data_IF_193182178356
#
_entry.id   IF_193182178356
#
_cell.length_a   1.000
_cell.length_b   1.000
_cell.length_c   1.000
_cell.angle_alpha   90.00
_cell.angle_beta   90.00
_cell.angle_gamma   90.00
#
_symmetry.space_group_name_H-M   'P 1'
#
loop_
_entity.id
_entity.type
_entity.pdbx_description
1 polymer ?
#
# COMPACT_ATOMS: atom_id res chain seq x y z
N UNK A 1 -0.32 6.09 7.45
CA UNK A 1 -0.04 5.54 6.45
C UNK A 1 0.91 4.28 6.31
N UNK A 2 0.42 3.53 5.15
CA UNK A 2 1.49 2.47 5.19
C UNK A 2 2.27 2.49 3.87
N UNK A 3 3.42 1.82 3.30
CA UNK A 3 3.93 2.13 2.30
C UNK A 3 4.29 0.44 1.97
N UNK A 4 3.78 -0.16 1.09
CA UNK A 4 3.86 -1.73 0.87
C UNK A 4 5.19 -1.72 -0.34
N UNK A 5 6.33 -1.47 -0.54
CA UNK A 5 7.24 -1.27 -0.98
C UNK A 5 7.43 -2.69 -1.71
N UNK A 6 8.06 -3.04 -3.00
CA UNK A 6 8.03 -4.60 -3.79
C UNK A 6 8.97 -4.00 -4.60
N UNK A 7 10.07 -5.45 -4.12
CA UNK A 7 10.99 -6.08 -4.87
C UNK A 7 10.42 -6.46 -6.60
N UNK A 8 9.63 -6.01 -7.31
CA UNK A 8 9.53 -5.81 -8.70
C UNK A 8 10.05 -7.43 -9.27
N UNK A 9 11.06 -7.57 -9.33
CA UNK A 9 12.08 -9.17 -9.48
C UNK A 9 11.63 -10.07 -9.05
N UNK A 10 11.42 -10.20 -7.77
CA UNK A 10 11.57 -10.87 -6.80
C UNK A 10 9.80 -11.53 -6.66
N UNK A 11 9.26 -10.61 -6.52
CA UNK A 11 8.01 -10.74 -6.82
C UNK A 11 6.98 -11.64 -7.79
N UNK A 12 8.06 -11.49 -8.68
CA UNK A 12 7.51 -11.59 -10.70
C UNK A 12 8.47 -13.40 -11.00
N UNK A 13 9.56 -13.08 -10.45
CA UNK A 13 10.79 -13.94 -11.42
C UNK A 13 10.94 -15.13 -10.30
N UNK A 14 10.78 -15.16 -8.96
CA UNK A 14 11.59 -16.15 -8.02
C UNK A 14 10.50 -17.15 -7.55
N UNK A 15 9.57 -17.13 -8.85
CA UNK A 15 8.23 -18.40 -8.41
C UNK A 15 7.79 -18.50 -6.91
N UNK A 16 6.98 -19.03 -7.20
CA UNK A 16 6.31 -18.98 -5.27
C UNK A 16 5.07 -17.85 -5.17
N UNK A 17 4.95 -17.18 -3.90
CA UNK A 17 3.95 -16.13 -3.36
C UNK A 17 4.27 -14.86 -3.83
N UNK A 18 3.59 -13.65 -3.62
CA UNK A 18 4.36 -12.56 -3.64
C UNK A 18 5.07 -11.90 -2.79
N UNK A 19 4.64 -12.73 -1.38
CA UNK A 19 4.95 -12.18 0.10
C UNK A 19 7.06 -11.70 -0.08
N UNK A 20 7.54 -12.70 -0.85
CA UNK A 20 8.84 -12.83 -1.10
C UNK A 20 9.02 -11.13 -1.26
N UNK A 21 8.76 -10.72 -2.34
CA UNK A 21 9.01 -9.53 -2.96
C UNK A 21 8.53 -8.39 -2.07
N UNK A 22 7.90 -8.67 -1.04
CA UNK A 22 7.17 -7.34 -0.17
C UNK A 22 7.39 -7.68 1.12
N UNK A 23 8.67 -8.76 1.49
CA UNK A 23 8.72 -8.54 3.40
C UNK A 23 10.21 -8.33 3.22
N UNK A 24 10.99 -7.56 2.70
CA UNK A 24 12.51 -7.89 2.92
C UNK A 24 12.29 -6.28 3.98
N UNK A 25 13.38 -6.62 5.27
CA UNK A 25 13.63 -5.28 6.08
C UNK A 25 13.71 -4.18 5.31
N UNK A 26 12.78 -3.43 5.86
CA UNK A 26 12.00 -1.94 6.24
C UNK A 26 11.33 -1.83 4.98
N UNK A 27 10.55 -2.78 4.34
CA UNK A 27 9.59 -3.04 3.13
C UNK A 27 8.09 -2.28 3.72
N UNK A 28 7.44 -2.47 4.87
CA UNK A 28 6.40 -2.37 5.52
C UNK A 28 6.39 -1.09 6.41
N UNK A 29 6.54 0.30 6.11
CA UNK A 29 6.86 1.16 7.26
C UNK A 29 5.42 1.71 7.29
N UNK A 30 5.33 2.01 8.70
CA UNK A 30 3.71 1.89 8.95
C UNK A 30 3.93 3.60 10.07
N UNK A 31 3.18 4.39 9.84
CA UNK A 31 2.83 5.53 10.54
C UNK A 31 2.88 6.83 9.84
N UNK A 32 3.29 7.95 10.59
CA UNK A 32 4.26 8.09 12.24
C UNK A 32 3.06 8.01 13.09
N UNK A 33 2.06 8.12 12.81
CA UNK A 33 0.60 8.18 14.15
C UNK A 33 -0.42 6.70 13.50
N UNK A 34 -1.25 6.22 14.55
CA UNK A 34 -2.42 5.39 14.36
C UNK A 34 -3.37 6.63 14.77
N UNK A 35 -3.96 7.05 13.74
CA UNK A 35 -5.61 8.04 13.81
C UNK A 35 -6.72 6.92 14.15
N UNK A 36 -7.83 7.57 14.92
CA UNK A 36 -8.75 6.92 15.20
C UNK A 36 -9.96 7.21 14.19
N UNK A 37 -10.68 6.32 14.79
CA UNK A 37 -11.99 6.56 13.84
C UNK A 37 -13.04 7.98 14.25
N UNK A 38 -12.82 8.19 15.37
CA UNK A 38 -13.40 9.77 15.64
C UNK A 38 -12.68 10.75 14.79
N UNK A 39 -10.87 10.77 14.64
CA UNK A 39 -10.95 11.25 14.38
C UNK A 39 -10.72 11.34 12.38
N UNK A 40 -10.96 10.25 11.79
CA UNK A 40 -11.46 10.01 10.59
C UNK A 40 -12.55 9.37 10.32
N UNK A 41 -14.09 9.74 10.24
CA UNK A 41 -15.29 9.37 10.11
C UNK A 41 -15.55 8.51 9.24
N UNK A 42 -14.66 9.10 8.00
CA UNK A 42 -15.07 8.12 6.54
C UNK A 42 -13.84 8.18 6.41
N UNK A 43 -13.62 6.97 6.06
CA UNK A 43 -11.92 5.92 5.61
C UNK A 43 -12.02 5.80 3.67
N UNK A 44 -13.12 6.00 3.56
CA UNK A 44 -13.46 5.84 2.34
C UNK A 44 -13.43 7.43 1.21
N UNK A 45 -13.31 8.18 1.93
CA UNK A 45 -12.98 9.79 1.47
C UNK A 45 -11.60 10.26 1.57
N UNK A 46 -10.71 10.16 1.28
CA UNK A 46 -9.17 10.14 1.51
C UNK A 46 -8.49 10.21 0.82
N UNK A 47 -7.88 11.75 0.64
CA UNK A 47 -6.64 11.85 -0.43
C UNK A 47 -5.33 10.92 0.01
N UNK A 48 -4.53 10.45 -0.88
CA UNK A 48 -3.04 10.18 -0.86
C UNK A 48 -2.54 10.44 -2.11
N UNK A 49 -1.06 10.93 -1.32
CA UNK A 49 -0.33 11.16 -2.08
C UNK A 49 0.82 10.62 -2.20
N UNK A 50 1.74 10.59 -2.83
CA UNK A 50 3.32 9.91 -2.85
C UNK A 50 4.30 10.59 -4.29
N UNK A 51 5.43 11.37 -3.17
CA UNK A 51 6.50 12.15 -4.36
C UNK A 51 7.50 11.05 -3.57
N UNK A 52 8.84 11.29 -4.98
CA UNK A 52 9.87 10.85 -4.91
C UNK A 52 10.74 12.12 -5.68
N UNK A 53 11.89 12.42 -4.94
CA UNK A 53 12.60 13.91 -4.86
C UNK A 53 11.61 15.08 -5.20
N UNK A 54 10.60 14.90 -4.36
CA UNK A 54 9.27 16.11 -4.61
C UNK A 54 8.87 15.86 -5.91
N UNK A 55 8.69 14.94 -6.85
CA UNK A 55 7.83 14.75 -8.25
C UNK A 55 7.04 13.98 -7.71
N UNK A 56 5.45 14.18 -7.83
CA UNK A 56 4.65 13.26 -7.73
C UNK A 56 4.09 11.61 -8.41
N UNK A 57 4.69 11.06 -7.74
CA UNK A 57 4.75 9.63 -8.60
C UNK A 57 3.21 9.02 -8.34
N UNK A 58 2.42 9.09 -7.46
CA UNK A 58 0.91 8.69 -7.00
C UNK A 58 0.20 9.66 -6.44
N UNK A 59 -1.28 9.98 -6.90
CA UNK A 59 -1.99 10.94 -6.79
C UNK A 59 -3.68 10.24 -6.22
N UNK A 60 -4.20 9.99 -5.46
CA UNK A 60 -5.46 9.59 -5.68
C UNK A 60 -6.27 9.60 -4.36
N UNK A 61 -7.53 8.85 -4.43
CA UNK A 61 -8.38 9.00 -3.41
C UNK A 61 -9.01 7.93 -3.00
N UNK A 62 -8.95 7.25 -1.68
CA UNK A 62 -9.74 6.23 -1.18
C UNK A 62 -11.14 5.88 -2.06
N UNK A 63 -12.14 6.95 -2.35
CA UNK A 63 -13.35 6.47 -2.88
C UNK A 63 -13.01 5.50 -4.33
N UNK A 64 -11.74 5.80 -5.34
CA UNK A 64 -11.86 5.20 -6.31
C UNK A 64 -11.51 3.49 -6.12
N UNK A 65 -11.38 3.09 -4.91
CA UNK A 65 -11.36 1.45 -4.36
C UNK A 65 -11.91 0.88 -5.06
N UNK A 66 -11.29 -0.04 -5.53
CA UNK A 66 -12.61 -1.36 -6.18
C UNK A 66 -13.36 -1.85 -4.62
N UNK A 67 -12.74 -2.39 -3.66
CA UNK A 67 -12.97 -3.39 -2.64
C UNK A 67 -12.85 -1.97 -1.68
N UNK A 68 -14.16 -1.66 -1.35
CA UNK A 68 -13.91 0.00 -0.05
C UNK A 68 -13.34 -0.91 1.38
N UNK A 69 -13.15 -0.60 2.79
CA UNK A 69 -12.62 -1.12 3.64
C UNK A 69 -13.69 -1.78 4.52
N UNK A 70 -14.95 -1.63 4.47
CA UNK A 70 -15.73 -2.17 5.07
C UNK A 70 -15.65 -3.79 4.35
N UNK A 71 -15.50 -3.89 3.12
CA UNK A 71 -15.54 -4.91 2.44
C UNK A 71 -14.21 -6.08 2.53
N UNK A 72 -13.59 -5.13 2.14
CA UNK A 72 -11.65 -5.91 2.74
C UNK A 72 -11.89 -7.05 3.74
N UNK A 73 -12.72 -5.73 5.21
CA UNK A 73 -12.47 -6.31 6.59
C UNK A 73 -13.03 -7.62 6.33
N UNK A 74 -14.37 -7.38 5.83
CA UNK A 74 -15.10 -8.57 5.70
C UNK A 74 -14.86 -10.24 5.40
N UNK A 75 -14.31 -9.80 3.57
CA UNK A 75 -13.94 -10.61 2.90
C UNK A 75 -12.88 -11.58 3.82
N UNK A 76 -12.03 -10.50 4.61
CA UNK A 76 -10.80 -11.71 5.05
C UNK A 76 -11.18 -12.41 6.08
N UNK A 77 -12.06 -11.80 7.08
CA UNK A 77 -12.76 -12.43 8.18
C UNK A 77 -13.50 -14.24 7.65
N UNK A 78 -13.72 -13.72 6.71
CA UNK A 78 -14.12 -15.40 6.01
C UNK A 78 -13.30 -16.69 5.89
N UNK A 79 -12.11 -15.55 5.73
CA UNK A 79 -10.45 -16.36 4.93
C UNK A 79 -9.70 -16.77 6.44
N UNK A 80 -9.76 -15.97 7.64
CA UNK A 80 -8.94 -16.44 8.96
C UNK A 80 -9.34 -14.94 9.86
N UNK A 81 -9.14 -15.55 11.01
CA UNK A 81 -9.81 -15.05 12.35
C UNK A 81 -8.95 -13.61 12.47
N UNK A 82 -9.48 -12.40 12.41
CA UNK A 82 -8.55 -10.87 12.26
C UNK A 82 -8.43 -11.00 14.04
N UNK A 83 -6.87 -10.29 14.23
CA UNK A 83 -6.97 -10.16 15.88
C UNK A 83 -6.93 -8.74 16.11
N UNK A 84 -7.37 -8.31 17.13
CA UNK A 84 -6.40 -6.86 17.84
C UNK A 84 -5.03 -6.61 17.59
N UNK A 85 -4.82 -5.56 16.63
CA UNK A 85 -3.67 -5.33 16.40
C UNK A 85 -3.15 -5.59 14.62
N UNK A 86 -3.58 -6.18 14.24
CA UNK A 86 -4.01 -6.51 12.41
C UNK A 86 -3.87 -5.40 12.05
N UNK A 87 -2.95 -5.53 10.98
CA UNK A 87 -3.11 -4.39 9.82
C UNK A 87 -3.27 -4.51 8.49
N UNK A 88 -3.94 -4.33 7.93
CA UNK A 88 -4.73 -4.29 6.67
C UNK A 88 -3.98 -3.22 5.72
N UNK A 89 -2.83 -3.35 4.60
CA UNK A 89 -2.69 -2.62 3.33
C UNK A 89 -3.51 -2.63 2.67
N UNK A 90 -4.60 -1.44 2.07
CA UNK A 90 -5.47 -1.47 1.41
C UNK A 90 -5.58 -1.42 -0.26
N UNK A 91 -4.27 -1.61 -0.65
CA UNK A 91 -3.72 -1.65 -1.73
C UNK A 91 -3.35 -0.04 -2.01
N UNK A 92 -2.79 0.29 -3.79
CA UNK A 92 -2.02 1.63 -3.91
C UNK A 92 -2.51 2.68 -5.01
N UNK A 93 -3.22 3.50 -5.30
CA UNK A 93 -3.58 4.28 -6.05
C UNK A 93 -2.43 4.25 -7.62
N UNK A 94 -3.08 4.33 -8.67
CA UNK A 94 -1.99 4.51 -9.48
C UNK A 94 -1.01 5.30 -9.55
N UNK A 95 0.02 4.93 -10.72
CA UNK A 95 0.93 5.71 -10.28
C UNK A 95 2.88 4.78 -10.12
N UNK A 96 2.27 3.72 -9.67
CA UNK A 96 3.13 3.02 -9.42
C UNK A 96 4.08 2.39 -10.85
N UNK A 97 5.88 2.39 -10.11
CA UNK A 97 6.97 2.92 -11.47
C UNK A 97 7.05 1.69 -11.94
N UNK A 98 6.52 0.45 -11.78
CA UNK A 98 6.38 -0.45 -12.58
C UNK A 98 4.95 -0.41 -13.90
N UNK A 99 4.04 0.62 -13.62
CA UNK A 99 3.93 1.19 -14.57
C UNK A 99 3.62 2.25 -15.53
N UNK A 100 4.81 2.60 -14.91
CA UNK A 100 5.35 3.73 -16.08
C UNK A 100 5.99 2.78 -17.64
N UNK A 101 6.04 4.21 -18.27
CA UNK A 101 6.57 3.97 -19.89
C UNK A 101 7.68 5.23 -20.03
N UNK A 102 9.22 4.71 -19.83
CA UNK A 102 9.43 3.47 -19.33
C UNK A 102 9.16 2.70 -17.73
N UNK A 103 9.37 1.96 -17.00
CA UNK A 103 9.17 1.47 -15.90
C UNK A 103 10.43 2.13 -15.37
N UNK A 104 9.62 2.80 -14.04
CA UNK A 104 11.18 4.01 -13.26
C UNK A 104 11.05 2.48 -12.37
N UNK A 105 11.93 2.57 -11.54
CA UNK A 105 12.29 2.18 -9.90
C UNK A 105 13.19 2.85 -8.87
N UNK A 106 13.27 2.67 -7.55
CA UNK A 106 13.42 3.41 -6.96
C UNK A 106 15.25 3.12 -7.06
N UNK A 107 15.66 4.47 -6.81
CA UNK A 107 17.09 4.53 -6.77
C UNK A 107 18.06 4.93 -5.22
N UNK A 108 18.98 4.23 -4.96
CA UNK A 108 19.72 4.51 -3.52
C UNK A 108 20.00 6.02 -3.73
N UNK A 109 19.37 6.93 -2.60
CA UNK A 109 19.62 8.11 -2.15
C UNK A 109 18.26 9.04 -2.71
N UNK A 110 17.19 7.97 -3.07
CA UNK A 110 15.91 8.70 -3.42
C UNK A 110 15.13 9.11 -1.92
N UNK A 111 13.96 9.85 -1.90
CA UNK A 111 13.17 10.71 -0.67
C UNK A 111 12.09 10.62 -1.20
#
# INVERSE_FOLDING_TARGET
MVNDISERHWQLERQGNWTKGKSGDTYGPVGPWMVTRDEVPNPQILNLWLKVNGQTMQNGNTDTMIFGVKTIVSYLSQCMSLQPGDVIATGTPPGVGQGMNPPTFLKAGEK
#
